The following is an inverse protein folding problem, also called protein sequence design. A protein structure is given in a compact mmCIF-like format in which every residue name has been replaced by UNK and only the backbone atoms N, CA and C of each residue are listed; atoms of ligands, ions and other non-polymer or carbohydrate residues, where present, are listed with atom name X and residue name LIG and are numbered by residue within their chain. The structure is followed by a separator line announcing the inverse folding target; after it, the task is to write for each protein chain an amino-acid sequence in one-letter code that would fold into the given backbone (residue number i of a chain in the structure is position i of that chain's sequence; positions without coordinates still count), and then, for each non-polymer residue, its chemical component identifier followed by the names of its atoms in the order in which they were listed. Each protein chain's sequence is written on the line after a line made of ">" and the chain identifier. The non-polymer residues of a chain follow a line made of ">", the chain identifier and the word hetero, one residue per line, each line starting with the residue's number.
data_IF_774805487504
#
_entry.id   IF_774805487504
#
_cell.length_a   1.000
_cell.length_b   1.000
_cell.length_c   1.000
_cell.angle_alpha   90.00
_cell.angle_beta   90.00
_cell.angle_gamma   90.00
#
_symmetry.space_group_name_H-M   'P 1'
#
loop_
_entity.id
_entity.type
_entity.pdbx_description
1 polymer ?
#
# COMPACT_ATOMS: atom_id res chain seq x y z
N UNK A 1 7.63 -36.07 -25.47
CA UNK A 1 7.25 -34.97 -26.06
C UNK A 1 8.10 -34.12 -24.83
N UNK A 2 8.93 -33.58 -24.85
CA UNK A 2 9.03 -32.67 -24.25
C UNK A 2 8.49 -31.37 -24.31
N UNK A 3 8.10 -30.72 -22.85
CA UNK A 3 7.21 -29.21 -23.34
C UNK A 3 8.29 -28.61 -22.67
N UNK A 4 8.65 -27.60 -23.99
CA UNK A 4 9.42 -26.61 -23.41
C UNK A 4 8.97 -25.82 -22.33
N UNK A 5 10.02 -25.48 -21.77
CA UNK A 5 9.45 -24.68 -20.38
C UNK A 5 10.07 -22.95 -20.92
N UNK A 6 10.19 -22.37 -22.02
CA UNK A 6 10.89 -21.36 -22.48
C UNK A 6 9.74 -20.29 -22.98
N UNK A 7 9.03 -19.49 -22.53
CA UNK A 7 8.34 -18.04 -22.41
C UNK A 7 8.76 -17.39 -23.96
N UNK A 8 7.57 -17.50 -25.04
CA UNK A 8 8.01 -16.39 -26.09
C UNK A 8 7.53 -15.28 -25.60
N UNK A 9 8.25 -14.04 -25.23
CA UNK A 9 7.07 -12.91 -24.62
C UNK A 9 6.80 -12.33 -25.92
N UNK A 10 7.84 -12.41 -27.34
CA UNK A 10 7.38 -11.79 -28.33
C UNK A 10 5.56 -11.94 -28.74
N UNK A 11 5.75 -13.38 -28.79
CA UNK A 11 4.31 -13.58 -29.35
C UNK A 11 3.33 -13.41 -28.11
N UNK A 12 3.87 -13.50 -26.96
CA UNK A 12 2.87 -13.39 -25.77
C UNK A 12 2.46 -12.25 -25.63
N UNK A 13 3.17 -10.69 -26.08
CA UNK A 13 3.04 -9.82 -26.86
C UNK A 13 2.10 -9.65 -27.80
N UNK A 14 2.68 -9.77 -29.03
CA UNK A 14 1.87 -9.79 -29.94
C UNK A 14 0.07 -10.74 -30.06
N UNK A 15 -0.03 -11.57 -29.15
CA UNK A 15 -1.15 -12.05 -28.69
C UNK A 15 -2.22 -11.27 -28.12
N UNK A 16 -1.17 -10.43 -26.96
CA UNK A 16 -2.33 -9.76 -26.36
C UNK A 16 -2.91 -8.79 -26.52
N UNK A 17 -2.07 -8.16 -27.15
CA UNK A 17 -2.80 -6.61 -28.32
C UNK A 17 -2.38 -5.50 -27.47
N UNK A 18 -1.49 -5.45 -26.48
CA UNK A 18 -0.59 -4.56 -25.76
C UNK A 18 0.35 -3.99 -26.22
N UNK A 19 0.10 -2.77 -26.19
CA UNK A 19 1.21 -1.52 -26.92
C UNK A 19 2.56 -1.45 -26.04
N UNK A 20 3.18 -2.33 -25.62
CA UNK A 20 4.15 -2.99 -25.14
C UNK A 20 5.20 -3.55 -25.39
N UNK A 21 6.75 -3.14 -25.40
CA UNK A 21 7.47 -4.29 -25.59
C UNK A 21 7.76 -5.24 -24.96
N UNK A 22 8.73 -6.27 -25.20
CA UNK A 22 8.91 -7.66 -24.36
C UNK A 22 9.47 -7.50 -22.92
N UNK A 23 10.45 -6.61 -23.40
CA UNK A 23 11.01 -6.02 -22.22
C UNK A 23 10.25 -5.01 -20.86
N UNK A 24 9.08 -4.60 -21.72
CA UNK A 24 7.85 -3.66 -20.87
C UNK A 24 6.97 -4.62 -20.00
N UNK A 25 6.45 -5.54 -21.24
CA UNK A 25 5.74 -6.54 -20.26
C UNK A 25 6.50 -7.42 -19.15
N UNK A 26 7.60 -7.72 -18.84
CA UNK A 26 8.28 -8.44 -17.74
C UNK A 26 8.47 -7.29 -16.76
N UNK A 27 8.97 -6.30 -16.85
CA UNK A 27 8.92 -5.19 -16.02
C UNK A 27 7.54 -4.92 -15.39
N UNK A 28 6.34 -4.83 -16.24
CA UNK A 28 5.14 -5.21 -15.60
C UNK A 28 4.31 -6.56 -14.53
N UNK A 29 4.91 -7.18 -15.27
CA UNK A 29 4.29 -8.29 -14.53
C UNK A 29 5.74 -8.72 -12.95
N UNK A 30 6.98 -8.32 -13.05
CA UNK A 30 8.07 -8.05 -11.83
C UNK A 30 7.00 -6.93 -11.05
N UNK A 31 6.66 -6.16 -11.36
CA UNK A 31 6.09 -4.59 -10.57
C UNK A 31 4.27 -5.32 -10.03
N UNK A 32 3.37 -6.02 -10.95
CA UNK A 32 2.47 -6.03 -10.86
C UNK A 32 2.39 -7.29 -9.82
N UNK A 33 2.98 -8.45 -10.08
CA UNK A 33 3.05 -9.59 -9.11
C UNK A 33 3.94 -9.91 -8.41
N UNK A 34 4.93 -9.34 -8.06
CA UNK A 34 6.06 -9.94 -7.49
C UNK A 34 6.39 -8.58 -6.73
N UNK A 35 6.64 -9.04 -5.16
CA UNK A 35 6.84 -8.07 -4.26
C UNK A 35 8.77 -8.25 -3.45
N UNK A 36 9.68 -7.72 -3.84
CA UNK A 36 10.62 -7.36 -3.15
C UNK A 36 11.22 -7.66 -1.78
N UNK A 37 12.02 -8.15 -1.30
CA UNK A 37 12.52 -8.48 0.65
C UNK A 37 12.12 -6.82 0.81
N UNK A 38 12.80 -5.81 0.31
CA UNK A 38 12.50 -4.08 0.59
C UNK A 38 11.28 -3.73 0.60
N UNK A 39 10.16 -3.99 -0.53
CA UNK A 39 9.04 -3.86 -0.32
C UNK A 39 8.19 -4.31 0.59
N UNK A 40 9.12 -5.56 1.09
CA UNK A 40 7.76 -6.32 2.29
C UNK A 40 8.57 -5.40 3.48
N UNK A 41 9.73 -5.28 3.83
CA UNK A 41 10.28 -4.52 4.92
C UNK A 41 9.73 -3.39 5.04
N UNK A 42 9.40 -2.45 3.62
CA UNK A 42 9.39 -1.09 4.17
C UNK A 42 7.83 -0.51 4.17
N UNK A 43 6.55 -2.09 3.83
CA UNK A 43 5.69 -1.67 3.67
C UNK A 43 5.31 -2.87 5.04
N UNK A 44 5.60 -3.51 5.45
CA UNK A 44 4.63 -4.56 6.58
C UNK A 44 5.67 -4.32 7.86
N UNK A 45 6.79 -3.81 8.17
CA UNK A 45 7.75 -3.37 8.95
C UNK A 45 8.43 -4.42 9.56
N UNK A 46 8.44 -5.56 8.94
CA UNK A 46 9.43 -7.15 9.32
C UNK A 46 10.78 -6.91 8.90
N UNK A 47 11.29 -7.36 10.16
CA UNK A 47 12.75 -7.45 9.97
C UNK A 47 13.62 -8.46 9.24
N UNK A 48 14.42 -8.50 8.21
CA UNK A 48 14.88 -9.87 7.37
C UNK A 48 15.02 -10.93 8.29
N UNK A 49 15.25 -11.48 9.78
CA UNK A 49 15.54 -12.37 10.56
C UNK A 49 13.34 -12.48 9.95
N UNK A 50 12.74 -11.96 10.47
CA UNK A 50 11.31 -12.20 10.74
C UNK A 50 10.93 -13.34 8.86
N UNK A 51 11.51 -12.17 8.15
CA UNK A 51 11.25 -12.46 6.58
C UNK A 51 12.09 -14.24 6.46
N UNK A 52 13.08 -14.14 6.55
CA UNK A 52 13.85 -15.62 6.82
C UNK A 52 12.88 -16.79 7.89
N UNK A 53 12.75 -16.41 8.98
CA UNK A 53 11.62 -17.04 9.26
C UNK A 53 10.18 -17.59 8.77
N UNK A 54 9.81 -16.75 8.10
CA UNK A 54 8.52 -16.93 7.75
C UNK A 54 8.91 -18.01 6.51
N UNK A 55 9.88 -17.42 5.54
CA UNK A 55 10.61 -18.54 4.23
C UNK A 55 10.66 -19.32 4.87
N UNK A 56 11.42 -19.93 5.86
CA UNK A 56 11.77 -21.45 6.72
C UNK A 56 10.40 -21.98 7.33
N UNK A 57 9.67 -21.35 7.66
CA UNK A 57 7.87 -22.19 8.03
C UNK A 57 7.12 -22.29 7.11
N UNK A 58 7.58 -22.15 5.49
CA UNK A 58 6.68 -21.91 4.29
C UNK A 58 5.44 -21.37 4.47
N UNK A 59 5.62 -20.16 5.11
CA UNK A 59 4.42 -19.13 5.17
C UNK A 59 4.84 -17.79 4.22
N UNK A 60 6.10 -18.06 3.67
CA UNK A 60 6.26 -17.04 2.49
C UNK A 60 7.12 -17.89 1.45
N UNK A 61 6.74 -17.83 -0.11
CA UNK A 61 7.59 -18.88 -0.71
C UNK A 61 8.44 -17.62 -1.74
N UNK A 62 9.56 -17.60 -1.94
CA UNK A 62 10.46 -16.97 -2.71
C UNK A 62 10.56 -17.40 -3.79
N UNK A 63 10.02 -16.53 -4.69
CA UNK A 63 10.40 -17.07 -6.35
C UNK A 63 11.90 -16.48 -6.94
N UNK A 64 12.75 -16.33 -6.41
CA UNK A 64 13.76 -15.74 -6.60
C UNK A 64 14.85 -15.25 -5.67
N UNK A 65 15.62 -15.00 -5.50
CA UNK A 65 16.47 -14.49 -3.96
C UNK A 65 15.63 -13.05 -3.89
N UNK A 66 15.28 -12.64 -3.05
CA UNK A 66 15.06 -11.29 -2.51
C UNK A 66 13.50 -11.06 -3.39
N UNK A 67 12.84 -12.00 -3.50
CA UNK A 67 11.55 -11.93 -4.44
C UNK A 67 10.29 -13.21 -4.31
N UNK A 68 9.71 -12.35 -3.90
CA UNK A 68 7.87 -12.73 -3.65
C UNK A 68 6.85 -12.65 -4.33
N UNK A 69 5.87 -13.79 -4.64
CA UNK A 69 4.54 -13.58 -5.15
C UNK A 69 3.65 -12.36 -3.72
N UNK A 70 3.40 -11.25 -4.79
CA UNK A 70 2.46 -10.49 -3.89
C UNK A 70 1.27 -10.66 -3.59
N UNK A 71 0.62 -11.42 -3.97
CA UNK A 71 -0.60 -11.83 -3.26
C UNK A 71 -0.44 -13.34 -2.04
N UNK A 72 0.70 -13.59 -2.31
CA UNK A 72 0.97 -14.69 -0.98
C UNK A 72 1.36 -13.67 0.13
N UNK A 73 1.87 -12.65 -0.22
CA UNK A 73 2.74 -11.98 0.92
C UNK A 73 1.35 -10.99 1.51
N UNK A 74 0.57 -10.74 0.68
CA UNK A 74 -0.94 -9.97 1.20
C UNK A 74 -1.42 -11.07 1.81
N UNK A 75 -1.94 -12.27 1.48
CA UNK A 75 -2.91 -12.94 2.17
C UNK A 75 -1.85 -13.34 3.41
N UNK A 76 -0.94 -13.44 3.27
CA UNK A 76 -0.07 -13.66 4.52
C UNK A 76 -0.60 -12.72 5.72
N UNK A 77 0.03 -11.51 5.22
CA UNK A 77 -0.82 -9.88 5.98
C UNK A 77 -2.27 -10.02 6.49
N UNK A 78 -3.01 -10.41 5.59
CA UNK A 78 -4.86 -10.42 5.89
C UNK A 78 -4.75 -11.51 7.00
N UNK A 79 -3.73 -12.71 7.06
CA UNK A 79 -4.53 -13.76 8.09
C UNK A 79 -3.35 -13.58 9.42
N UNK A 80 -2.90 -12.59 9.21
CA UNK A 80 -2.07 -11.97 10.82
C UNK A 80 -3.02 -10.50 11.42
N UNK A 81 -3.82 -10.49 10.35
CA UNK A 81 -4.91 -9.20 10.71
C UNK A 81 -5.83 -9.79 11.75
N UNK A 82 -6.58 -10.40 10.38
CA UNK A 82 -7.74 -11.57 10.66
C UNK A 82 -7.57 -12.35 12.49
N UNK A 83 -6.33 -13.15 12.31
CA UNK A 83 -6.31 -13.36 13.69
C UNK A 83 -5.26 -12.90 14.73
N UNK A 84 -5.78 -11.42 14.78
CA UNK A 84 -5.67 -10.42 15.94
C UNK A 84 -3.88 -10.93 16.32
N UNK A 85 -3.04 -11.35 15.43
CA UNK A 85 -2.03 -11.72 15.56
C UNK A 85 -0.96 -10.16 15.96
N UNK A 86 -1.47 -9.51 15.47
CA UNK A 86 -1.04 -7.39 15.91
C UNK A 86 -1.60 -6.89 16.74
N UNK A 87 -2.58 -7.31 17.81
CA UNK A 87 -2.92 -7.28 18.84
C UNK A 87 -2.02 -7.30 20.05
N UNK A 88 -1.66 -8.90 20.20
CA UNK A 88 -0.43 -8.84 20.64
C UNK A 88 0.46 -7.80 20.94
N UNK A 89 0.91 -6.82 20.04
CA UNK A 89 1.26 -5.85 20.56
C UNK A 89 0.51 -4.58 20.83
N UNK A 90 0.43 -4.36 21.87
CA UNK A 90 -0.95 -3.75 22.89
C UNK A 90 -1.64 -2.01 22.32
N UNK A 91 -0.19 -1.58 21.17
CA UNK A 91 -0.46 -0.70 21.20
C UNK A 91 -0.76 -0.30 19.46
N UNK A 92 -0.78 -1.63 18.81
CA UNK A 92 -1.18 -1.41 17.37
C UNK A 92 -2.84 -1.54 17.25
N UNK A 93 -3.88 -0.69 16.53
CA UNK A 93 -4.74 -0.34 15.92
C UNK A 93 -4.81 -0.27 14.58
N UNK A 94 -5.77 -0.56 13.92
CA UNK A 94 -5.76 -0.05 12.18
C UNK A 94 -5.91 0.98 12.19
N UNK A 95 -7.00 1.82 12.99
CA UNK A 95 -7.86 3.01 12.71
C UNK A 95 -7.38 3.85 14.52
N UNK A 96 -7.38 5.18 14.16
CA UNK A 96 -6.98 5.99 13.09
C UNK A 96 -5.93 5.94 12.32
N UNK A 97 -5.64 5.74 11.23
CA UNK A 97 -4.51 6.00 10.38
C UNK A 97 -3.93 6.98 9.52
N UNK A 98 -4.53 8.53 10.35
CA UNK A 98 -3.98 9.94 10.00
C UNK A 98 -4.37 10.66 11.17
N UNK A 99 -3.66 11.70 11.03
CA UNK A 99 -4.08 12.64 12.09
C UNK A 99 -3.90 14.21 10.95
N UNK A 100 -4.95 14.78 11.16
CA UNK A 100 -4.68 16.40 10.98
C UNK A 100 -4.71 17.30 12.02
N UNK A 101 -3.56 17.94 11.36
CA UNK A 101 -3.14 19.38 12.25
C UNK A 101 -3.55 20.76 11.31
N UNK A 102 -2.81 21.81 11.84
CA UNK A 102 -3.58 23.42 11.16
C UNK A 102 -2.91 23.28 9.78
N UNK A 103 -1.60 23.24 10.19
CA UNK A 103 -1.03 23.32 8.38
C UNK A 103 0.05 21.60 8.05
N UNK A 104 -0.85 20.38 8.76
CA UNK A 104 -0.44 19.10 8.49
C UNK A 104 -1.21 18.36 8.46
N UNK A 105 -1.04 17.44 7.30
CA UNK A 105 -1.44 16.02 7.38
C UNK A 105 -0.45 14.88 7.46
N UNK A 106 -0.91 13.97 8.72
CA UNK A 106 0.14 12.85 8.80
C UNK A 106 -0.86 11.24 8.47
N UNK A 107 -0.32 10.81 7.80
CA UNK A 107 -0.69 9.09 7.81
C UNK A 107 -0.13 8.45 7.94
N UNK A 108 0.04 7.17 8.78
CA UNK A 108 0.24 5.65 9.00
C UNK A 108 0.37 5.22 8.24
N UNK A 109 2.24 4.86 7.79
CA UNK A 109 1.66 3.80 6.33
C UNK A 109 1.19 2.38 6.34
N UNK A 110 1.32 1.92 7.75
CA UNK A 110 1.16 0.22 7.59
C UNK A 110 -0.16 0.27 8.08
N UNK A 111 -0.64 1.37 8.80
CA UNK A 111 -2.03 1.33 9.14
C UNK A 111 -3.10 1.41 7.93
N UNK A 112 -2.68 2.36 7.38
CA UNK A 112 -2.85 2.80 5.73
C UNK A 112 -3.26 1.46 4.71
N UNK A 113 -2.26 0.66 4.85
CA UNK A 113 -2.09 -0.03 3.71
C UNK A 113 -2.69 -1.70 4.54
N UNK A 114 -2.67 -1.88 5.88
CA UNK A 114 -3.80 -2.60 6.54
C UNK A 114 -4.95 -2.47 6.26
N UNK A 115 -5.83 -1.48 6.49
CA UNK A 115 -6.52 -0.89 6.03
C UNK A 115 -7.11 -1.24 4.69
N UNK A 116 -6.19 -1.19 3.67
CA UNK A 116 -6.43 -1.47 2.56
C UNK A 116 -6.72 -3.06 2.35
N UNK A 117 -5.37 -3.70 2.84
CA UNK A 117 -6.00 -5.02 2.77
C UNK A 117 -7.27 -5.80 3.43
N UNK A 118 -7.42 -4.96 4.49
CA UNK A 118 -8.78 -5.44 4.69
C UNK A 118 -10.20 -5.15 3.61
N UNK A 119 -10.36 -4.12 2.86
CA UNK A 119 -10.89 -3.58 2.19
C UNK A 119 -11.26 -4.72 0.86
N UNK A 120 -9.58 -4.63 0.32
CA UNK A 120 -9.72 -5.80 -0.31
C UNK A 120 -10.50 -6.79 -0.41
N UNK A 121 -9.99 -7.76 0.94
CA UNK A 121 -10.52 -9.14 1.35
C UNK A 121 -12.15 -9.36 1.70
N UNK A 122 -12.48 -8.03 2.37
CA UNK A 122 -14.12 -8.04 2.48
C UNK A 122 -14.79 -7.85 1.33
N UNK A 123 -14.11 -7.27 -0.02
CA UNK A 123 -14.58 -7.05 -0.72
C UNK A 123 -14.92 -8.20 -2.26
N UNK A 124 -13.97 -8.99 -1.42
CA UNK A 124 -14.08 -11.08 -2.34
C UNK A 124 -14.71 -11.47 -1.56
N UNK A 125 -14.63 -11.79 -0.10
CA UNK A 125 -15.65 -12.89 0.12
C UNK A 125 -16.65 -12.40 1.18
N UNK A 126 -17.63 -11.43 0.85
CA UNK A 126 -18.47 -11.64 1.30
C UNK A 126 -20.06 -11.26 -0.41
N UNK A 127 -20.97 -11.82 -0.63
CA UNK A 127 -21.47 -12.27 -1.49
C UNK A 127 -22.23 -10.98 -1.93
N UNK A 128 -22.83 -10.18 -0.91
CA UNK A 128 -23.36 -8.73 -1.09
C UNK A 128 -22.46 -7.71 -0.08
N UNK A 129 -21.16 -7.65 -0.51
CA UNK A 129 -20.29 -6.63 0.27
C UNK A 129 -20.74 -5.17 -0.46
N UNK A 130 -21.56 -4.33 0.90
CA UNK A 130 -21.79 -3.15 0.44
C UNK A 130 -20.25 -2.17 1.17
N UNK A 131 -19.62 -1.54 0.65
CA UNK A 131 -18.73 -0.83 1.07
C UNK A 131 -19.04 0.77 1.58
N UNK A 132 -20.28 0.88 1.65
CA UNK A 132 -20.99 1.95 2.51
C UNK A 132 -21.26 1.01 4.01
N UNK A 133 -20.75 -0.09 4.11
CA UNK A 133 -21.06 -0.64 5.37
C UNK A 133 -19.76 -1.02 5.84
N UNK A 134 -18.87 -1.32 5.33
CA UNK A 134 -17.43 -1.77 5.64
C UNK A 134 -16.61 -0.01 6.52
N UNK A 135 -16.39 -0.67 7.81
CA UNK A 135 -15.39 0.40 8.89
C UNK A 135 -14.27 0.69 7.87
N UNK A 136 -13.62 0.21 7.22
CA UNK A 136 -12.34 0.34 6.60
C UNK A 136 -12.16 1.53 5.59
N UNK A 137 -13.04 0.33 5.15
CA UNK A 137 -14.00 1.41 3.58
C UNK A 137 -14.44 3.03 3.97
N UNK A 138 -14.99 2.53 4.82
CA UNK A 138 -15.27 4.23 5.51
C UNK A 138 -14.06 5.17 5.78
N UNK A 139 -13.13 4.67 6.57
CA UNK A 139 -11.87 5.29 6.97
C UNK A 139 -10.90 5.58 5.78
N UNK A 140 -10.88 4.63 5.07
CA UNK A 140 -9.45 4.98 3.68
C UNK A 140 -10.73 5.94 3.11
N UNK A 141 -11.58 6.42 2.87
CA UNK A 141 -12.33 7.37 2.09
C UNK A 141 -12.49 8.41 2.57
N UNK A 142 -12.38 8.33 4.11
CA UNK A 142 -12.05 9.98 4.59
C UNK A 142 -11.16 10.45 4.61
N UNK A 143 -9.78 9.21 4.95
CA UNK A 143 -8.49 9.62 4.54
C UNK A 143 -8.18 10.25 3.46
N UNK A 144 -8.52 9.12 2.08
CA UNK A 144 -8.44 10.15 0.33
C UNK A 144 -8.74 11.25 0.35
N UNK A 145 -10.14 12.25 1.33
CA UNK A 145 -10.70 13.38 1.18
C UNK A 145 -10.08 14.28 1.65
N UNK A 146 -9.41 13.67 3.17
CA UNK A 146 -8.55 14.73 4.03
C UNK A 146 -7.33 15.09 3.33
N UNK A 147 -6.92 14.10 2.49
CA UNK A 147 -5.49 14.21 1.64
C UNK A 147 -5.55 15.43 0.59
N UNK A 148 -7.13 15.14 -0.13
CA UNK A 148 -7.39 16.15 -1.38
C UNK A 148 -7.73 17.29 -0.57
N UNK A 149 -8.22 17.78 0.62
CA UNK A 149 -8.40 18.83 0.53
C UNK A 149 -7.34 19.40 1.60
N UNK A 150 -6.54 18.69 1.83
CA UNK A 150 -5.25 18.97 2.71
C UNK A 150 -4.41 20.17 1.57
N UNK A 151 -4.46 19.31 0.15
CA UNK A 151 -3.35 19.70 -0.89
C UNK A 151 -4.17 21.19 -1.47
N UNK A 152 -5.76 21.31 -1.44
CA UNK A 152 -6.42 22.21 -1.38
C UNK A 152 -6.45 23.57 -0.74
N UNK A 153 -5.88 23.47 0.38
CA UNK A 153 -5.39 24.17 1.38
C UNK A 153 -3.83 24.65 1.57
N UNK A 154 -3.19 23.85 0.77
CA UNK A 154 -1.56 24.01 1.07
C UNK A 154 -0.88 23.40 2.03
N UNK A 155 -1.66 22.35 2.81
CA UNK A 155 -1.32 21.45 3.55
C UNK A 155 -0.12 20.89 3.22
N UNK A 156 1.15 20.64 4.08
CA UNK A 156 2.12 19.39 4.26
C UNK A 156 1.16 18.11 4.17
N UNK A 157 1.79 16.67 3.60
CA UNK A 157 0.97 15.46 3.72
C UNK A 157 2.06 14.77 3.81
N UNK A 158 2.52 13.89 4.59
CA UNK A 158 3.38 13.11 5.01
C UNK A 158 2.38 11.53 5.64
N UNK A 159 3.68 10.85 4.70
CA UNK A 159 3.45 9.54 4.78
C UNK A 159 4.44 8.71 6.05
N UNK A 160 4.12 8.31 7.41
CA UNK A 160 5.20 8.19 8.46
C UNK A 160 5.11 6.55 8.55
N UNK A 161 6.25 5.95 8.50
CA UNK A 161 6.63 4.76 9.49
C UNK A 161 5.46 4.71 10.61
N UNK A 162 5.16 3.38 11.33
CA UNK A 162 4.44 3.41 12.16
C UNK A 162 5.03 4.13 13.73
N UNK A 163 6.31 3.75 13.66
CA UNK A 163 7.23 4.34 15.01
C UNK A 163 6.75 5.91 14.96
N UNK A 164 7.14 6.23 14.16
CA UNK A 164 7.14 8.27 13.45
C UNK A 164 5.91 8.55 13.78
N UNK A 165 4.81 7.74 13.28
CA UNK A 165 3.49 8.52 13.68
C UNK A 165 2.74 8.39 15.02
N UNK A 166 3.35 7.30 15.92
CA UNK A 166 2.94 6.84 17.26
C UNK A 166 3.86 8.21 18.21
N UNK A 167 5.14 8.79 17.69
CA UNK A 167 5.60 9.88 18.28
C UNK A 167 5.05 11.16 18.08
N UNK A 168 4.53 11.26 17.00
CA UNK A 168 3.84 12.56 17.03
C UNK A 168 2.52 12.91 18.48
N UNK A 169 2.37 13.52 18.78
CA UNK A 169 1.23 14.23 19.92
C UNK A 169 1.06 15.28 19.57
N UNK A 170 1.32 16.22 19.15
CA UNK A 170 1.44 17.69 18.60
C UNK A 170 2.29 17.74 17.09
N UNK A 171 1.54 19.27 16.59
CA UNK A 171 2.08 19.45 15.52
C UNK A 171 4.13 19.86 15.00
N UNK A 172 4.10 20.11 16.49
CA UNK A 172 5.39 20.66 16.18
C UNK A 172 6.46 19.04 16.38
N UNK A 173 5.66 18.22 17.21
CA UNK A 173 6.80 17.00 17.10
C UNK A 173 6.89 16.63 15.93
N UNK A 174 6.68 16.76 14.65
CA UNK A 174 6.12 16.89 13.29
C UNK A 174 7.78 17.16 12.82
N UNK A 175 8.64 18.03 13.38
CA UNK A 175 9.62 18.68 13.03
C UNK A 175 10.67 18.03 14.01
N UNK A 176 10.63 17.44 15.19
CA UNK A 176 11.15 16.60 15.42
C UNK A 176 11.93 15.30 14.33
N UNK A 177 10.67 14.66 14.22
CA UNK A 177 10.79 13.55 13.32
C UNK A 177 11.63 13.65 12.13
N UNK A 178 11.40 14.78 11.52
CA UNK A 178 12.06 15.30 9.85
C UNK A 178 13.71 15.16 10.56
N UNK A 179 14.08 15.98 11.73
CA UNK A 179 15.07 16.61 12.17
C UNK A 179 16.13 15.59 12.55
N UNK A 180 15.44 14.43 13.34
CA UNK A 180 16.05 13.43 14.23
C UNK A 180 16.73 12.18 12.91
N UNK A 181 16.35 12.35 11.70
CA UNK A 181 16.36 11.21 10.74
C UNK A 181 16.51 9.90 11.42
N UNK A 182 15.85 9.61 12.12
CA UNK A 182 15.98 7.89 13.19
C UNK A 182 14.26 7.02 12.40
N UNK A 183 13.69 8.18 11.83
CA UNK A 183 12.41 7.41 11.15
C UNK A 183 12.21 7.42 9.63
N UNK A 184 11.67 6.65 9.04
CA UNK A 184 11.48 6.77 7.95
C UNK A 184 9.89 7.52 7.07
N UNK A 185 10.17 8.54 7.10
CA UNK A 185 8.82 9.47 6.56
C UNK A 185 8.96 9.49 4.52
N UNK A 186 8.20 9.91 4.13
CA UNK A 186 7.43 10.85 2.92
C UNK A 186 7.08 11.69 2.61
N UNK A 187 7.14 13.11 2.25
CA UNK A 187 6.19 14.23 2.43
C UNK A 187 6.06 13.90 0.89
N UNK A 188 4.93 14.32 0.72
CA UNK A 188 3.80 14.12 -0.67
C UNK A 188 4.28 15.29 -1.62
N UNK A 189 3.89 15.87 -2.46
CA UNK A 189 3.17 17.10 -3.27
C UNK A 189 1.95 16.23 -3.98
N UNK A 190 0.95 17.10 -4.32
CA UNK A 190 -0.09 16.92 -4.84
C UNK A 190 0.03 15.73 -6.16
N UNK A 191 1.11 15.87 -6.95
CA UNK A 191 1.80 15.31 -8.22
C UNK A 191 2.36 13.80 -7.80
N UNK A 192 2.72 13.82 -6.84
CA UNK A 192 3.46 12.65 -6.49
C UNK A 192 2.35 11.26 -5.62
N UNK A 193 1.29 12.39 -4.84
CA UNK A 193 0.77 11.26 -3.98
C UNK A 193 -0.84 10.63 -5.18
N UNK A 194 -0.65 11.81 -6.36
CA UNK A 194 -1.59 11.33 -7.43
C UNK A 194 -0.76 9.97 -8.24
N UNK A 195 0.23 10.30 -8.51
CA UNK A 195 1.00 9.16 -9.24
C UNK A 195 1.50 7.61 -8.02
N UNK A 196 1.40 7.87 -6.79
CA UNK A 196 1.53 7.18 -5.86
C UNK A 196 0.11 6.11 -6.23
N UNK A 197 -1.09 6.98 -5.98
CA UNK A 197 -2.38 6.51 -6.77
C UNK A 197 -2.99 5.80 -7.76
N UNK A 198 -1.86 6.00 -8.35
CA UNK A 198 -2.25 5.60 -10.11
C UNK A 198 -1.08 4.80 -10.16
N UNK A 199 -0.11 4.07 -9.38
CA UNK A 199 0.57 2.69 -9.43
C UNK A 199 -0.24 1.88 -10.11
N UNK A 200 1.16 0.78 -11.08
CA UNK A 200 0.19 -0.36 -11.71
C UNK A 200 -0.32 -1.30 -10.58
N UNK A 201 0.18 -1.30 -9.21
CA UNK A 201 0.00 -1.97 -8.24
C UNK A 201 -1.60 -1.84 -7.77
N UNK A 202 -2.54 -0.67 -8.16
CA UNK A 202 -3.18 0.11 -7.05
C UNK A 202 -4.70 -0.46 -7.22
N UNK A 203 -4.93 -1.40 -8.77
CA UNK A 203 -5.46 -2.58 -8.79
C UNK A 203 -5.48 -3.70 -7.73
N UNK A 204 -4.17 -4.15 -7.50
CA UNK A 204 -4.43 -5.33 -6.65
C UNK A 204 -4.32 -4.91 -5.43
N UNK A 205 -3.70 -3.87 -4.82
CA UNK A 205 -3.93 -3.45 -3.87
C UNK A 205 -5.09 -3.35 -3.08
N UNK A 206 -6.25 -2.94 -4.40
CA UNK A 206 -7.49 -2.50 -3.71
C UNK A 206 -8.14 -1.19 -3.63
N UNK A 207 -6.95 -0.04 -4.32
CA UNK A 207 -7.44 1.09 -3.83
C UNK A 207 -8.54 1.69 -4.87
N UNK A 208 -9.04 0.60 -5.97
CA UNK A 208 -9.88 1.40 -6.92
C UNK A 208 -11.60 0.43 -6.38
N UNK A 209 -11.31 0.11 -4.91
CA UNK A 209 -12.32 -0.29 -3.93
C UNK A 209 -12.78 0.96 -3.16
N UNK A 210 -11.95 1.81 -2.92
CA UNK A 210 -12.12 2.98 -2.09
C UNK A 210 -12.96 3.34 -2.39
N UNK A 211 -14.73 3.87 -1.92
CA UNK A 211 -15.38 4.27 -2.62
C UNK A 211 -14.87 5.75 -3.01
N UNK A 212 -14.14 6.33 -2.66
CA UNK A 212 -14.00 8.06 -3.31
C UNK A 212 -12.80 8.15 -4.16
N UNK A 213 -11.98 7.01 -4.16
CA UNK A 213 -10.86 6.73 -5.10
C UNK A 213 -11.17 6.93 -6.63
N UNK A 214 -12.17 7.15 -7.36
CA UNK A 214 -11.94 7.83 -8.63
C UNK A 214 -12.76 8.86 -8.50
N UNK A 215 -13.21 10.00 -7.49
CA UNK A 215 -13.73 11.01 -7.49
C UNK A 215 -12.30 11.75 -6.85
N UNK A 216 -11.14 11.09 -6.17
CA UNK A 216 -9.95 11.75 -5.25
C UNK A 216 -9.23 12.27 -6.75
N UNK A 217 -8.66 10.83 -7.28
CA UNK A 217 -7.74 10.66 -8.19
C UNK A 217 -8.16 11.76 -9.26
N UNK A 218 -9.23 12.05 -9.69
CA UNK A 218 -10.24 12.89 -11.03
C UNK A 218 -9.68 14.10 -10.50
N UNK A 219 -10.30 14.76 -9.00
CA UNK A 219 -9.92 16.06 -7.95
C UNK A 219 -8.26 16.49 -8.41
N UNK A 220 -7.59 15.03 -8.01
CA UNK A 220 -6.40 15.45 -8.07
C UNK A 220 -5.56 16.02 -9.15
N UNK A 221 -6.31 15.73 -10.16
CA UNK A 221 -5.40 15.92 -11.62
C UNK A 221 -5.94 16.89 -12.22
N UNK A 222 -6.98 17.68 -11.48
CA UNK A 222 -7.41 18.87 -11.95
C UNK A 222 -6.07 20.22 -11.51
N UNK A 223 -5.91 19.41 -9.90
CA UNK A 223 -5.20 20.17 -8.81
C UNK A 223 -3.77 20.47 -9.46
N UNK A 224 -2.99 19.14 -10.18
CA UNK A 224 -2.09 19.67 -10.54
C UNK A 224 -1.60 20.05 -11.66
N UNK A 225 -2.42 20.64 -12.81
CA UNK A 225 -2.55 21.30 -13.74
C UNK A 225 -2.25 22.83 -13.80
#
# INVERSE_FOLDING_TARGET
>A
MEISKTVDLQKLVEASGLDVSSEQLVELIVEQYTMSQQEIVDRFHFSNQRISNMREQKLLREIKKGLYLREEVENMREQQISRKRLEKYSDYRLTPAYEDYLGSLIIDKLRFFDCLTCVRVNSKEQDNYDPQEDGYNKHLTEVLNTVYTAFDVSKHVYLFEHRAFEYVRKEEDIQDVIQSNKYWFKEYSASEFLNFLQNPTAEFLGWTRIMSYASTVKLLAKSVK
#
